data_IF_572402247202
#
_entry.id   IF_572402247202
#
_cell.length_a   1.000
_cell.length_b   1.000
_cell.length_c   1.000
_cell.angle_alpha   90.00
_cell.angle_beta   90.00
_cell.angle_gamma   90.00
#
_symmetry.space_group_name_H-M   'P 1'
#
loop_
_entity.id
_entity.type
_entity.pdbx_description
1 polymer ?
#
# COMPACT_ATOMS: atom_id res chain seq x y z
N UNK A 1 -18.36 47.27 9.45
CA UNK A 1 -17.54 46.02 8.85
C UNK A 1 -18.53 44.81 8.00
N UNK A 2 -18.31 45.24 6.73
CA UNK A 2 -18.81 44.18 5.92
C UNK A 2 -17.67 42.69 6.46
N UNK A 3 -18.44 41.64 6.77
CA UNK A 3 -17.36 40.35 6.93
C UNK A 3 -17.51 39.99 5.42
N UNK A 4 -16.33 40.25 5.21
CA UNK A 4 -15.90 38.95 3.39
C UNK A 4 -16.90 38.00 3.53
N UNK A 5 -17.07 37.78 2.65
CA UNK A 5 -17.11 36.67 2.17
C UNK A 5 -16.50 35.29 1.82
N UNK A 6 -16.94 34.33 3.15
CA UNK A 6 -15.74 32.77 3.02
C UNK A 6 -15.71 32.39 1.79
N UNK A 7 -13.88 32.20 1.67
CA UNK A 7 -13.58 31.68 0.62
C UNK A 7 -13.83 30.40 -0.32
N UNK A 8 -13.59 29.90 -0.75
CA UNK A 8 -14.34 28.08 -1.44
C UNK A 8 -12.71 27.60 -1.14
N UNK A 9 -11.92 27.55 -0.05
CA UNK A 9 -10.66 27.69 0.17
C UNK A 9 -11.26 27.41 1.50
N UNK A 10 -11.39 28.06 2.83
CA UNK A 10 -11.77 28.44 3.58
C UNK A 10 -12.95 27.49 4.13
N UNK A 11 -13.60 27.17 2.84
CA UNK A 11 -14.57 26.31 3.14
C UNK A 11 -14.76 24.81 3.13
N UNK A 12 -13.52 24.75 2.14
CA UNK A 12 -13.41 23.08 1.83
C UNK A 12 -12.35 22.70 3.02
N UNK A 13 -11.31 23.82 3.87
CA UNK A 13 -11.03 23.17 5.19
C UNK A 13 -11.52 23.14 6.29
N UNK A 14 -12.71 23.74 6.35
CA UNK A 14 -14.02 23.46 6.54
C UNK A 14 -14.84 22.01 7.15
N UNK A 15 -14.80 21.82 5.53
CA UNK A 15 -15.44 20.48 5.00
C UNK A 15 -14.78 19.02 5.72
N UNK A 16 -13.15 19.78 5.55
CA UNK A 16 -11.81 18.22 6.20
C UNK A 16 -12.32 18.22 7.53
N UNK A 17 -12.27 19.62 8.36
CA UNK A 17 -12.81 19.27 9.58
C UNK A 17 -13.75 18.56 10.48
N UNK A 18 -15.26 19.08 9.45
CA UNK A 18 -16.25 17.80 9.68
C UNK A 18 -15.98 16.69 9.66
N UNK A 19 -15.48 16.36 8.14
CA UNK A 19 -15.43 15.03 7.62
C UNK A 19 -16.25 14.56 6.65
N UNK A 20 -16.27 13.49 6.01
CA UNK A 20 -16.39 13.18 5.10
C UNK A 20 -17.92 12.98 4.92
N UNK A 21 -18.23 12.01 6.14
CA UNK A 21 -19.38 11.22 6.55
C UNK A 21 -20.20 12.37 6.92
N UNK A 22 -20.05 13.65 7.54
CA UNK A 22 -20.94 14.69 8.14
C UNK A 22 -21.07 15.60 7.70
N UNK A 23 -20.21 15.95 6.45
CA UNK A 23 -20.24 16.45 5.05
C UNK A 23 -21.74 16.42 4.46
N UNK A 24 -21.62 14.72 4.19
CA UNK A 24 -22.51 14.13 3.17
C UNK A 24 -24.27 14.00 3.99
N UNK A 25 -24.14 14.29 5.13
CA UNK A 25 -24.75 13.88 5.87
C UNK A 25 -25.79 15.65 5.63
N UNK A 26 -25.35 16.26 5.88
CA UNK A 26 -25.48 17.67 5.64
C UNK A 26 -25.65 18.85 5.00
N UNK A 27 -24.87 18.29 3.51
CA UNK A 27 -25.14 19.04 1.96
C UNK A 27 -26.28 18.89 1.83
N UNK A 28 -27.38 18.34 2.40
CA UNK A 28 -28.23 18.19 2.01
C UNK A 28 -29.40 18.92 2.91
N UNK A 29 -29.14 19.35 3.69
CA UNK A 29 -29.64 20.60 4.52
C UNK A 29 -29.21 21.97 4.47
N UNK A 30 -27.89 22.15 3.72
CA UNK A 30 -27.50 23.28 3.09
C UNK A 30 -27.69 24.41 2.06
N UNK A 31 -27.92 25.64 2.02
CA UNK A 31 -27.75 26.48 0.64
C UNK A 31 -27.62 25.72 -0.44
N UNK A 32 -28.41 26.28 -1.52
CA UNK A 32 -28.17 25.30 -2.76
C UNK A 32 -26.51 25.95 -3.62
N UNK A 33 -25.68 26.81 -3.09
CA UNK A 33 -24.60 27.28 -3.49
C UNK A 33 -23.71 26.39 -2.50
N UNK A 34 -23.27 26.84 -1.35
CA UNK A 34 -22.75 25.43 -0.04
C UNK A 34 -23.01 24.07 -0.62
N UNK A 35 -24.44 23.78 -1.24
CA UNK A 35 -24.75 22.50 -1.27
C UNK A 35 -23.59 22.03 -2.21
N UNK A 36 -23.56 22.68 -3.53
CA UNK A 36 -22.33 22.59 -4.76
C UNK A 36 -21.26 22.25 -4.37
N UNK A 37 -20.78 23.41 -3.51
CA UNK A 37 -19.65 23.28 -3.22
C UNK A 37 -19.29 21.67 -2.38
N UNK A 38 -20.10 21.36 -1.04
CA UNK A 38 -19.77 20.21 -1.05
C UNK A 38 -20.00 19.14 -2.13
N UNK A 39 -20.80 19.10 -2.63
CA UNK A 39 -20.77 17.94 -3.62
C UNK A 39 -19.55 17.60 -4.15
N UNK A 40 -19.06 19.17 -5.24
CA UNK A 40 -17.55 19.21 -5.25
C UNK A 40 -16.44 19.29 -4.49
N UNK A 41 -16.58 19.24 -3.00
CA UNK A 41 -15.39 18.56 -2.16
C UNK A 41 -15.76 16.79 -2.71
N UNK A 42 -16.55 16.56 -2.53
CA UNK A 42 -16.72 15.05 -1.96
C UNK A 42 -16.52 14.39 -3.17
N UNK A 43 -16.86 14.78 -4.51
CA UNK A 43 -16.21 14.59 -5.43
C UNK A 43 -14.34 14.24 -5.97
N UNK A 44 -13.85 15.29 -5.43
CA UNK A 44 -12.76 15.16 -5.28
C UNK A 44 -11.76 13.94 -4.11
N UNK A 45 -12.54 14.25 -2.86
CA UNK A 45 -11.99 13.31 -2.22
C UNK A 45 -12.28 11.53 -2.66
N UNK A 46 -13.20 11.53 -3.40
CA UNK A 46 -13.88 10.14 -3.22
C UNK A 46 -12.73 10.18 -4.75
N UNK A 47 -12.37 11.20 -5.33
CA UNK A 47 -11.21 10.72 -7.15
C UNK A 47 -10.22 10.53 -6.21
N UNK A 48 -9.70 11.36 -5.17
CA UNK A 48 -8.39 11.35 -4.84
C UNK A 48 -8.45 9.50 -4.08
N UNK A 49 -9.38 9.04 -3.06
CA UNK A 49 -9.46 7.84 -2.76
C UNK A 49 -9.46 6.65 -4.06
N UNK A 50 -9.62 6.85 -4.61
CA UNK A 50 -9.48 5.60 -6.13
C UNK A 50 -8.40 5.50 -6.51
N UNK A 51 -7.42 6.88 -6.78
CA UNK A 51 -6.00 7.15 -7.13
C UNK A 51 -5.12 6.43 -5.98
N UNK A 52 -5.47 6.49 -4.59
CA UNK A 52 -4.93 5.28 -3.46
C UNK A 52 -5.15 4.16 -3.77
N UNK A 53 -6.46 4.22 -4.00
CA UNK A 53 -7.06 2.17 -3.98
C UNK A 53 -5.97 1.66 -5.17
N UNK A 54 -5.88 2.50 -6.71
CA UNK A 54 -5.31 1.94 -7.93
C UNK A 54 -3.49 1.64 -7.25
N UNK A 55 -2.74 2.79 -6.84
CA UNK A 55 -2.00 2.79 -6.57
C UNK A 55 -1.61 1.66 -5.54
N UNK A 56 -2.56 1.25 -4.33
CA UNK A 56 -2.23 0.39 -3.35
C UNK A 56 -2.50 -0.68 -3.90
N UNK A 57 -3.44 -0.91 -4.69
CA UNK A 57 -3.17 -2.25 -5.53
C UNK A 57 -2.15 -3.09 -6.88
N UNK A 58 -1.96 -2.06 -7.11
CA UNK A 58 -1.08 -1.91 -8.35
C UNK A 58 0.74 -2.21 -7.40
N UNK A 59 0.63 -2.06 -6.34
CA UNK A 59 1.79 -2.23 -5.38
C UNK A 59 1.61 -3.26 -4.53
N UNK A 60 0.33 -3.75 -4.08
CA UNK A 60 0.10 -5.12 -3.69
C UNK A 60 0.42 -6.50 -4.79
N UNK A 61 -0.14 -6.07 -6.62
CA UNK A 61 0.37 -6.90 -6.98
C UNK A 61 2.08 -7.12 -7.09
N UNK A 62 2.64 -6.01 -7.33
CA UNK A 62 3.85 -6.10 -7.14
C UNK A 62 4.87 -6.38 -6.25
N UNK A 63 4.15 -6.47 -4.92
CA UNK A 63 4.45 -7.15 -3.74
C UNK A 63 4.13 -8.68 -3.69
N UNK A 64 2.96 -9.25 -4.59
CA UNK A 64 2.64 -10.54 -4.42
C UNK A 64 3.48 -10.93 -5.78
N UNK A 65 4.23 -10.35 -6.86
CA UNK A 65 5.23 -10.82 -7.90
C UNK A 65 6.33 -11.15 -6.98
N UNK A 66 7.13 -10.11 -6.03
CA UNK A 66 8.11 -10.38 -5.96
C UNK A 66 8.54 -10.91 -4.63
N UNK A 67 7.47 -11.65 -3.93
CA UNK A 67 7.47 -12.19 -2.70
C UNK A 67 7.07 -13.80 -3.14
N UNK A 68 6.89 -14.21 -4.31
CA UNK A 68 6.60 -14.82 -5.08
C UNK A 68 8.00 -15.64 -5.77
N UNK A 69 8.44 -14.34 -6.41
CA UNK A 69 9.95 -14.81 -7.15
C UNK A 69 11.46 -15.24 -5.71
N UNK A 70 10.96 -14.50 -4.85
CA UNK A 70 11.93 -14.57 -3.49
C UNK A 70 11.67 -15.64 -3.08
N UNK A 71 10.56 -16.27 -2.77
CA UNK A 71 10.46 -17.90 -2.34
C UNK A 71 10.76 -19.09 -3.61
N UNK A 72 10.63 -18.69 -4.49
CA UNK A 72 11.13 -19.74 -5.33
C UNK A 72 12.76 -19.90 -5.24
N UNK A 73 13.32 -18.35 -5.36
CA UNK A 73 14.81 -18.40 -5.59
C UNK A 73 15.05 -19.20 -3.99
N UNK A 74 14.60 -18.69 -2.90
CA UNK A 74 14.96 -19.44 -1.92
C UNK A 74 14.64 -20.88 -1.81
N UNK A 75 13.71 -21.60 -1.91
CA UNK A 75 13.16 -22.89 -2.85
C UNK A 75 14.69 -23.63 -3.18
N UNK A 76 14.98 -23.03 -4.83
CA UNK A 76 15.94 -23.26 -5.64
C UNK A 76 17.58 -23.45 -5.01
N UNK A 77 17.50 -22.37 -3.96
CA UNK A 77 19.16 -22.61 -3.66
C UNK A 77 19.33 -23.54 -2.77
N UNK A 78 18.32 -23.66 -1.50
CA UNK A 78 17.98 -24.65 -0.55
C UNK A 78 18.15 -25.71 -0.78
N UNK A 79 17.71 -26.46 -2.28
CA UNK A 79 17.85 -27.38 -2.91
C UNK A 79 18.93 -27.82 -3.58
N UNK A 80 20.02 -26.61 -3.57
CA UNK A 80 21.57 -26.87 -4.26
C UNK A 80 22.52 -27.35 -3.30
N UNK A 81 22.19 -26.21 -1.87
CA UNK A 81 22.66 -25.89 -0.85
C UNK A 81 22.98 -27.14 0.21
N UNK A 82 21.74 -28.13 0.60
CA UNK A 82 21.49 -29.03 1.24
C UNK A 82 22.50 -30.32 0.90
N UNK A 83 22.21 -30.62 -0.20
CA UNK A 83 22.89 -31.91 -1.12
C UNK A 83 24.40 -31.99 -0.93
N UNK A 84 24.67 -30.44 -1.48
CA UNK A 84 26.44 -30.21 -1.54
C UNK A 84 26.99 -30.21 -0.06
N UNK A 85 26.13 -29.61 1.01
CA UNK A 85 26.61 -29.78 2.38
C UNK A 85 26.97 -30.82 3.01
N UNK A 86 25.80 -32.02 2.52
CA UNK A 86 26.13 -33.83 3.15
C UNK A 86 27.27 -34.30 2.15
N UNK A 87 27.17 -34.01 1.05
CA UNK A 87 28.49 -34.37 0.37
C UNK A 87 30.02 -34.06 0.79
N UNK A 88 29.69 -32.95 0.90
CA UNK A 88 31.09 -32.16 2.04
C UNK A 88 31.36 -32.48 2.82
N UNK A 89 30.45 -33.03 3.85
CA UNK A 89 30.47 -33.39 5.21
C UNK A 89 31.37 -35.15 5.01
N UNK A 90 30.46 -35.78 4.03
CA UNK A 90 30.89 -36.97 4.09
C UNK A 90 32.57 -37.36 2.97
N UNK A 91 32.65 -36.47 2.36
CA UNK A 91 33.74 -36.14 1.78
C UNK A 91 35.07 -36.05 2.81
N UNK A 92 35.09 -34.42 3.64
CA UNK A 92 35.92 -34.65 4.73
C UNK A 92 35.72 -35.49 5.90
N UNK A 93 35.08 -36.27 6.37
CA UNK A 93 34.46 -37.65 6.99
C UNK A 93 35.55 -38.79 6.50
N UNK A 94 35.67 -39.09 4.95
CA UNK A 94 36.09 -40.12 4.57
C UNK A 94 37.78 -39.85 4.55
N UNK A 95 37.98 -38.74 4.49
CA UNK A 95 39.19 -37.95 3.92
C UNK A 95 39.79 -38.38 5.80
N UNK A 96 39.67 -37.97 6.33
CA UNK A 96 39.83 -38.29 7.97
C UNK A 96 40.03 -39.80 8.37
N UNK A 97 39.12 -40.48 8.38
CA UNK A 97 38.96 -41.70 8.52
C UNK A 97 39.48 -42.60 7.75
N UNK A 98 39.98 -42.34 6.40
CA UNK A 98 40.99 -42.85 5.44
C UNK A 98 42.25 -42.06 4.91
N UNK A 99 42.75 -41.83 5.32
CA UNK A 99 43.62 -40.94 4.98
C UNK A 99 44.74 -41.50 3.69
N UNK A 100 44.45 -40.92 2.73
CA UNK A 100 45.31 -42.23 1.89
C UNK A 100 47.20 -42.35 1.83
N UNK A 101 47.12 -43.55 2.27
CA UNK A 101 48.37 -43.97 2.22
C UNK A 101 49.34 -43.86 1.07
#
# INVERSE_FOLDING_TARGET
>A
MEEAPMTEEEQFTHFETMGEAHVQDMALQWSGPLQALAYKWLRQKDQESRRRNEASQAEQMRTARTAKNAAIVAAIAAAIDVPLAIISIIISTLTWVYPHH
#
